data_IF_674134271071
#
_entry.id   IF_674134271071
#
_cell.length_a   1.000
_cell.length_b   1.000
_cell.length_c   1.000
_cell.angle_alpha   90.00
_cell.angle_beta   90.00
_cell.angle_gamma   90.00
#
_symmetry.space_group_name_H-M   'P 1'
#
loop_
_entity.id
_entity.type
_entity.pdbx_description
1 polymer ?
#
# COMPACT_ATOMS: atom_id res chain seq x y z
N UNK A 1 20.65 10.68 -30.98
CA UNK A 1 19.53 11.05 -29.46
C UNK A 1 20.76 10.13 -28.37
N UNK A 2 21.12 11.86 -27.60
CA UNK A 2 21.93 11.21 -26.39
C UNK A 2 20.87 10.54 -25.43
N UNK A 3 21.08 9.07 -25.48
CA UNK A 3 20.63 8.47 -24.12
C UNK A 3 21.17 8.77 -22.69
N UNK A 4 22.44 9.24 -22.77
CA UNK A 4 22.98 9.31 -21.66
C UNK A 4 22.35 10.41 -20.78
N UNK A 5 22.17 11.77 -21.67
CA UNK A 5 20.94 13.10 -21.38
C UNK A 5 20.10 12.72 -20.72
N UNK A 6 19.63 11.50 -21.67
CA UNK A 6 17.95 11.33 -21.24
C UNK A 6 17.77 10.32 -19.96
N UNK A 7 18.62 9.63 -19.73
CA UNK A 7 18.73 8.67 -18.42
C UNK A 7 19.33 9.59 -17.16
N UNK A 8 20.03 10.66 -17.22
CA UNK A 8 20.71 11.43 -16.17
C UNK A 8 19.23 12.31 -16.34
N UNK A 9 18.32 12.97 -16.87
CA UNK A 9 17.12 13.80 -16.90
C UNK A 9 15.94 12.94 -16.08
N UNK A 10 16.28 11.31 -16.26
CA UNK A 10 14.88 10.72 -15.19
C UNK A 10 15.59 10.67 -14.07
N UNK A 11 16.69 10.57 -13.37
CA UNK A 11 17.14 10.64 -11.82
C UNK A 11 16.71 12.18 -11.61
N UNK A 12 17.45 13.12 -12.44
CA UNK A 12 16.85 14.09 -11.31
C UNK A 12 15.11 14.44 -11.72
N UNK A 13 14.62 13.92 -12.56
CA UNK A 13 12.97 14.66 -12.27
C UNK A 13 12.52 13.09 -10.95
N UNK A 14 13.47 12.41 -10.69
CA UNK A 14 12.95 11.25 -9.54
C UNK A 14 13.07 11.94 -8.42
N UNK A 15 14.35 12.30 -8.20
CA UNK A 15 15.13 13.76 -7.09
C UNK A 15 14.26 14.49 -6.40
N UNK A 16 13.92 15.17 -7.64
CA UNK A 16 12.85 16.53 -7.62
C UNK A 16 11.70 16.30 -6.97
N UNK A 17 11.09 15.14 -8.21
CA UNK A 17 9.33 14.89 -7.50
C UNK A 17 9.40 14.18 -5.85
N UNK A 18 10.55 13.51 -5.36
CA UNK A 18 10.31 12.86 -4.24
C UNK A 18 10.80 14.29 -3.07
N UNK A 19 11.71 14.79 -3.35
CA UNK A 19 12.44 15.70 -2.41
C UNK A 19 10.73 17.13 -1.91
N UNK A 20 9.87 17.30 -3.49
CA UNK A 20 9.03 18.49 -3.15
C UNK A 20 7.79 17.18 -2.25
N UNK A 21 7.92 15.74 -2.03
CA UNK A 21 6.38 15.34 -1.27
C UNK A 21 7.27 15.23 0.02
N UNK A 22 8.44 15.62 0.57
CA UNK A 22 8.72 14.80 1.70
C UNK A 22 7.92 15.47 3.23
N UNK A 23 7.81 16.77 2.98
CA UNK A 23 6.67 17.52 4.22
C UNK A 23 5.90 16.84 3.78
N UNK A 24 5.08 16.89 2.99
CA UNK A 24 3.69 16.47 2.01
C UNK A 24 3.08 14.99 3.38
N UNK A 25 4.16 14.11 2.73
CA UNK A 25 3.86 12.56 2.96
C UNK A 25 4.33 12.70 4.84
N UNK A 26 5.50 12.82 4.87
CA UNK A 26 6.13 12.95 6.72
C UNK A 26 4.69 12.53 7.51
N UNK A 27 3.97 13.38 7.56
CA UNK A 27 2.83 12.96 8.43
C UNK A 27 2.04 11.90 8.16
N UNK A 28 1.22 11.72 7.09
CA UNK A 28 0.27 10.77 6.47
C UNK A 28 0.98 9.45 6.98
N UNK A 29 2.32 9.23 6.54
CA UNK A 29 3.44 8.12 6.13
C UNK A 29 3.52 7.88 8.14
N UNK A 30 3.85 8.80 8.86
CA UNK A 30 3.95 8.60 10.32
C UNK A 30 2.86 7.99 10.89
N UNK A 31 1.38 8.91 10.36
CA UNK A 31 0.15 8.64 10.96
C UNK A 31 -0.07 6.69 10.49
N UNK A 32 0.22 6.70 9.38
CA UNK A 32 -0.22 5.30 8.74
C UNK A 32 0.34 4.03 9.30
N UNK A 33 1.90 4.28 9.93
CA UNK A 33 2.63 3.68 10.78
C UNK A 33 2.44 3.56 11.76
N UNK A 34 1.83 4.60 12.82
CA UNK A 34 1.74 4.55 13.70
C UNK A 34 -0.18 3.30 13.78
N UNK A 35 -0.76 3.41 12.79
CA UNK A 35 -1.61 2.80 13.01
C UNK A 35 -1.95 1.40 12.76
N UNK A 36 -0.64 1.05 11.74
CA UNK A 36 -0.37 -0.53 11.43
C UNK A 36 0.43 -0.96 13.06
N UNK A 37 1.42 -0.35 13.51
CA UNK A 37 2.02 -0.81 15.00
C UNK A 37 0.76 -1.16 16.10
N UNK A 38 -0.65 0.18 16.26
CA UNK A 38 -1.56 -0.23 17.06
C UNK A 38 -2.23 -1.35 16.61
N UNK A 39 -2.30 -1.84 15.45
CA UNK A 39 -3.26 -3.22 14.95
C UNK A 39 -2.46 -4.26 15.53
N UNK A 40 -1.35 -4.84 15.16
CA UNK A 40 -0.06 -5.76 15.39
C UNK A 40 0.06 -5.73 16.58
N UNK A 41 -0.09 -4.72 18.11
CA UNK A 41 0.11 -4.78 19.36
C UNK A 41 -0.98 -5.64 19.82
N UNK A 42 -2.02 -5.48 18.59
CA UNK A 42 -4.00 -5.65 19.07
C UNK A 42 -4.13 -6.99 18.39
N UNK A 43 -2.88 -7.91 18.25
CA UNK A 43 -3.04 -9.48 17.28
C UNK A 43 -3.99 -8.64 15.93
N UNK A 44 -3.80 -8.18 15.37
CA UNK A 44 -4.27 -8.10 14.08
C UNK A 44 -2.80 -7.35 13.26
N UNK A 45 -3.75 -8.24 12.13
CA UNK A 45 -2.90 -8.29 10.97
C UNK A 45 -3.05 -7.34 9.22
N UNK A 46 -2.14 -6.77 8.78
CA UNK A 46 -1.91 -6.05 7.17
C UNK A 46 -2.71 -6.99 6.32
N UNK A 47 -3.43 -6.93 5.70
CA UNK A 47 -3.96 -7.17 4.11
C UNK A 47 -3.44 -6.70 3.45
N UNK A 48 -2.81 -6.98 2.06
CA UNK A 48 -2.10 -5.72 1.08
C UNK A 48 -2.25 -5.96 -0.47
N UNK A 49 -3.15 -5.07 -1.02
CA UNK A 49 -3.78 -5.82 -2.67
C UNK A 49 -3.27 -4.56 -3.26
N UNK A 50 -2.91 -5.02 -4.76
CA UNK A 50 -2.89 -3.88 -5.67
C UNK A 50 -2.54 -5.14 -6.81
N UNK A 51 -2.88 -3.63 -8.14
CA UNK A 51 -2.53 -4.55 -9.62
C UNK A 51 -1.32 -4.16 -10.42
N UNK A 52 -0.67 -5.42 -11.34
CA UNK A 52 0.04 -4.63 -11.76
C UNK A 52 1.33 -4.38 -10.75
N UNK A 53 2.16 -3.14 -11.05
CA UNK A 53 3.16 -2.77 -9.91
C UNK A 53 2.54 -2.60 -8.79
N UNK A 54 1.25 -2.39 -8.54
CA UNK A 54 1.05 -2.28 -6.82
C UNK A 54 0.77 -3.81 -6.22
N UNK A 55 0.18 -4.76 -7.23
CA UNK A 55 0.60 -6.39 -6.66
C UNK A 55 2.15 -6.21 -6.22
N UNK A 56 2.98 -5.89 -7.28
CA UNK A 56 4.08 -6.38 -6.70
C UNK A 56 4.76 -5.42 -4.99
N UNK A 57 4.24 -4.57 -5.31
CA UNK A 57 4.45 -3.56 -4.05
C UNK A 57 3.94 -4.19 -2.98
N UNK A 58 2.45 -4.17 -2.83
CA UNK A 58 1.78 -5.46 -2.25
C UNK A 58 2.80 -6.29 -1.38
N UNK A 59 3.31 -7.14 -2.09
CA UNK A 59 4.24 -8.66 -2.47
C UNK A 59 5.37 -8.19 -1.53
N UNK A 60 6.06 -6.51 -1.76
CA UNK A 60 7.09 -6.57 -1.43
C UNK A 60 6.93 -6.04 0.41
N UNK A 61 5.99 -5.24 0.30
CA UNK A 61 5.34 -4.79 2.12
C UNK A 61 5.16 -5.82 2.62
N UNK A 62 4.50 -6.89 1.86
CA UNK A 62 4.19 -7.97 3.36
C UNK A 62 5.36 -9.01 3.39
N UNK A 63 6.35 -9.29 2.10
CA UNK A 63 7.80 -9.69 2.77
C UNK A 63 8.32 -8.95 3.90
N UNK A 64 8.57 -7.29 4.07
CA UNK A 64 9.23 -6.77 4.62
C UNK A 64 8.86 -7.19 6.20
N UNK A 65 7.56 -6.87 6.22
CA UNK A 65 6.71 -7.36 7.58
C UNK A 65 7.05 -8.76 8.27
N UNK A 66 6.97 -9.53 6.92
CA UNK A 66 7.20 -10.99 7.70
C UNK A 66 8.35 -11.36 8.03
N UNK A 67 9.66 -10.97 7.07
CA UNK A 67 11.00 -10.97 7.30
C UNK A 67 11.26 -9.89 8.20
N UNK A 68 12.35 -9.07 7.87
CA UNK A 68 12.74 -7.54 8.66
C UNK A 68 12.51 -6.59 7.84
N UNK A 69 12.85 -5.57 8.13
CA UNK A 69 13.04 -4.36 6.79
C UNK A 69 14.30 -4.05 7.15
N UNK A 70 15.18 -3.33 8.31
CA UNK A 70 16.43 -3.32 8.01
C UNK A 70 16.76 -3.50 9.74
N UNK A 71 16.12 -3.46 10.51
CA UNK A 71 16.48 -3.99 12.05
C UNK A 71 15.68 -5.51 12.09
N UNK A 72 16.62 -6.57 13.15
CA UNK A 72 16.63 -7.44 12.81
C UNK A 72 15.22 -7.56 13.94
N UNK A 73 13.70 -8.06 13.89
CA UNK A 73 12.82 -8.53 14.70
C UNK A 73 12.06 -9.29 14.61
N UNK A 74 10.95 -10.01 15.62
CA UNK A 74 10.13 -11.33 14.76
C UNK A 74 9.23 -10.58 13.75
N UNK A 75 8.55 -11.66 13.12
CA UNK A 75 7.94 -11.39 12.15
C UNK A 75 6.90 -11.14 11.99
N UNK A 76 6.17 -9.59 11.23
CA UNK A 76 4.72 -8.88 12.10
C UNK A 76 3.42 -9.39 10.72
N UNK A 77 2.64 -10.11 11.50
CA UNK A 77 1.43 -10.41 10.76
C UNK A 77 0.89 -9.74 9.08
N UNK A 78 1.25 -10.49 7.92
CA UNK A 78 0.95 -9.65 6.68
C UNK A 78 0.48 -10.37 5.52
N UNK A 79 -0.44 -10.28 4.93
CA UNK A 79 -0.54 -11.44 4.27
C UNK A 79 -1.05 -10.24 2.47
N UNK A 80 0.09 -10.32 1.23
CA UNK A 80 -0.10 -9.89 0.74
C UNK A 80 -1.42 -10.95 -0.55
N UNK A 81 -2.65 -10.27 -0.21
CA UNK A 81 -3.26 -10.93 -1.27
C UNK A 81 -3.42 -11.24 -2.68
N UNK A 82 -2.18 -10.78 -3.60
CA UNK A 82 -1.72 -10.70 -4.96
C UNK A 82 -0.80 -12.13 -4.59
N UNK A 83 -0.19 -12.69 -3.74
CA UNK A 83 0.55 -14.06 -3.77
C UNK A 83 -0.04 -15.43 -3.98
N UNK A 84 -1.04 -15.20 -3.51
CA UNK A 84 -1.77 -16.51 -3.91
C UNK A 84 -2.25 -16.50 -5.23
N UNK A 85 -1.53 -17.23 -6.48
CA UNK A 85 -2.08 -16.83 -7.93
C UNK A 85 -3.37 -18.41 -7.95
N UNK A 86 -3.54 -19.24 -7.58
CA UNK A 86 -4.54 -20.47 -7.42
C UNK A 86 -5.71 -19.19 -6.75
N UNK A 87 -5.53 -18.77 -5.87
CA UNK A 87 -7.07 -18.24 -5.62
C UNK A 87 -7.72 -17.14 -6.05
N UNK A 88 -6.16 -16.56 -6.80
CA UNK A 88 -6.56 -14.90 -7.84
C UNK A 88 -7.57 -15.70 -9.16
N UNK A 89 -6.64 -16.46 -9.45
CA UNK A 89 -7.16 -17.21 -10.67
C UNK A 89 -8.50 -18.13 -10.94
N UNK A 90 -8.63 -18.89 -9.48
CA UNK A 90 -9.79 -19.56 -9.49
C UNK A 90 -10.95 -18.42 -9.23
N UNK A 91 -11.07 -17.32 -8.94
CA UNK A 91 -12.00 -16.18 -8.50
C UNK A 91 -12.71 -15.87 -10.07
N UNK A 92 -10.76 -15.08 -10.28
CA UNK A 92 -10.66 -14.57 -12.03
C UNK A 92 -11.90 -15.38 -12.82
N UNK A 93 -11.73 -16.69 -13.08
CA UNK A 93 -12.17 -17.70 -13.97
C UNK A 93 -13.77 -17.64 -13.75
N UNK A 94 -14.24 -17.78 -12.47
CA UNK A 94 -15.94 -17.42 -12.14
C UNK A 94 -16.48 -16.14 -12.76
N UNK A 95 -15.36 -15.38 -14.00
CA UNK A 95 -15.90 -14.38 -14.24
C UNK A 95 -16.39 -12.74 -14.08
N UNK A 96 -15.07 -12.91 -12.73
CA UNK A 96 -15.40 -11.42 -11.86
C UNK A 96 -13.63 -10.99 -11.33
N UNK A 97 -12.69 -10.98 -12.28
CA UNK A 97 -11.91 -9.96 -11.60
C UNK A 97 -11.55 -9.37 -10.85
N UNK A 98 -12.83 -8.35 -10.74
CA UNK A 98 -13.12 -6.96 -9.70
C UNK A 98 -13.39 -7.39 -8.33
N UNK A 99 -13.44 -8.94 -8.09
CA UNK A 99 -13.84 -9.81 -6.62
C UNK A 99 -12.44 -10.04 -6.09
N UNK A 100 -11.33 -10.69 -6.96
CA UNK A 100 -10.24 -11.21 -6.52
C UNK A 100 -9.63 -11.12 -5.04
N UNK A 101 -9.50 -9.82 -4.87
CA UNK A 101 -9.10 -8.91 -3.76
C UNK A 101 -10.56 -9.18 -2.33
N UNK A 102 -11.56 -8.57 -2.80
CA UNK A 102 -12.64 -8.69 -1.48
C UNK A 102 -13.12 -9.54 -1.57
N UNK A 103 -13.10 -10.94 -2.04
CA UNK A 103 -13.86 -11.94 -1.61
C UNK A 103 -12.67 -12.98 -0.13
N UNK A 104 -11.13 -12.60 -0.84
CA UNK A 104 -10.17 -12.47 0.40
C UNK A 104 -10.18 -11.59 1.28
N UNK A 105 -10.38 -10.79 1.36
CA UNK A 105 -10.94 -9.79 2.61
C UNK A 105 -12.37 -10.23 2.91
N UNK A 106 -13.28 -10.52 2.21
CA UNK A 106 -14.33 -10.53 3.62
C UNK A 106 -14.02 -12.41 4.03
N UNK A 107 -13.36 -12.94 3.47
CA UNK A 107 -12.86 -14.60 4.25
C UNK A 107 -11.99 -14.49 5.35
N UNK A 108 -11.04 -13.47 5.41
CA UNK A 108 -9.62 -13.19 6.05
C UNK A 108 -9.42 -12.33 6.87
N UNK A 109 -10.17 -11.08 6.72
CA UNK A 109 -10.68 -9.57 7.08
C UNK A 109 -11.27 -10.18 8.56
N UNK A 110 -10.72 -9.18 9.48
CA UNK A 110 -11.08 -8.91 11.04
C UNK A 110 -11.35 -7.52 11.42
N UNK A 111 -12.18 -7.17 12.04
CA UNK A 111 -12.39 -6.33 12.82
C UNK A 111 -11.12 -5.30 13.60
N UNK A 112 -10.45 -4.24 13.80
CA UNK A 112 -9.18 -3.57 13.56
C UNK A 112 -8.02 -4.13 12.78
N UNK A 113 -8.30 -5.18 11.94
CA UNK A 113 -6.87 -5.32 10.62
C UNK A 113 -6.89 -4.27 9.78
N UNK A 114 -5.59 -4.01 8.83
CA UNK A 114 -5.66 -2.75 8.02
C UNK A 114 -6.00 -3.61 6.63
N UNK A 115 -5.97 -2.68 5.88
CA UNK A 115 -5.94 -3.09 4.40
C UNK A 115 -5.26 -1.94 3.95
N UNK A 116 -3.96 -2.47 3.27
CA UNK A 116 -3.38 -1.08 2.72
C UNK A 116 -3.50 -1.70 1.08
N UNK A 117 -4.38 -1.20 0.13
CA UNK A 117 -4.74 -1.02 -0.80
C UNK A 117 -3.99 0.43 -2.01
N UNK A 118 -3.21 0.12 -2.80
CA UNK A 118 -2.58 0.23 -3.94
C UNK A 118 -2.83 0.30 -5.14
N UNK A 119 -3.27 1.73 -5.73
CA UNK A 119 -3.91 1.74 -7.31
C UNK A 119 -3.95 2.60 -7.99
N UNK A 120 -2.88 3.49 -8.70
CA UNK A 120 -2.22 4.50 -9.39
C UNK A 120 -3.78 5.08 -9.41
N UNK A 121 -4.24 5.05 -10.82
CA UNK A 121 -5.65 5.42 -10.85
C UNK A 121 -6.74 5.65 -9.62
N UNK A 122 -6.51 5.32 -8.59
CA UNK A 122 -7.76 4.76 -7.88
C UNK A 122 -9.45 4.52 -7.98
N UNK A 123 -9.53 3.84 -9.62
CA UNK A 123 -10.54 3.60 -10.36
C UNK A 123 -10.36 1.95 -10.62
N UNK A 124 -9.43 1.33 -9.96
CA UNK A 124 -9.68 -0.11 -10.90
C UNK A 124 -11.22 -0.84 -9.38
N UNK A 125 -11.80 -1.16 -10.15
CA UNK A 125 -12.76 -2.59 -9.29
C UNK A 125 -12.22 -2.95 -8.29
N UNK A 126 -11.44 -3.91 -8.94
CA UNK A 126 -10.82 -4.73 -7.90
C UNK A 126 -10.57 -4.29 -6.59
N UNK A 127 -9.70 -2.91 -6.75
CA UNK A 127 -9.05 -2.42 -5.40
C UNK A 127 -10.47 -1.67 -4.57
N UNK A 128 -11.19 -0.53 -5.24
CA UNK A 128 -12.72 -0.38 -4.84
C UNK A 128 -13.65 -1.20 -4.15
N UNK A 129 -13.69 -2.68 -4.56
CA UNK A 129 -14.22 -3.33 -3.95
C UNK A 129 -13.68 -4.49 -2.73
N UNK A 130 -12.10 -4.08 -2.54
CA UNK A 130 -11.29 -4.51 -1.61
C UNK A 130 -11.59 -3.72 -0.41
N UNK A 131 -11.74 -2.56 -0.87
CA UNK A 131 -11.75 -1.21 0.22
C UNK A 131 -13.19 -1.27 0.71
N UNK A 132 -14.44 -1.39 -0.28
CA UNK A 132 -15.80 -1.63 0.19
C UNK A 132 -15.82 -3.31 0.79
N UNK A 133 -15.41 -3.76 1.03
CA UNK A 133 -15.37 -5.18 1.94
C UNK A 133 -14.45 -5.05 3.14
N UNK A 134 -13.46 -4.11 3.02
CA UNK A 134 -12.79 -3.86 4.51
C UNK A 134 -13.38 -3.24 4.69
N UNK A 135 -14.12 -2.08 4.75
CA UNK A 135 -15.31 -1.39 5.59
C UNK A 135 -16.36 -1.92 6.01
N UNK A 136 -16.99 -3.05 5.50
CA UNK A 136 -17.97 -4.07 5.95
C UNK A 136 -17.71 -4.56 7.01
N UNK A 137 -15.65 -4.83 7.18
CA UNK A 137 -15.09 -6.06 8.09
C UNK A 137 -14.62 -5.63 9.06
N UNK A 138 -14.92 -3.81 9.29
CA UNK A 138 -14.40 -3.07 10.23
C UNK A 138 -12.64 -2.73 10.40
N UNK A 139 -12.66 -2.65 9.06
CA UNK A 139 -10.91 -2.81 8.89
C UNK A 139 -10.75 -1.43 8.37
N UNK A 140 -9.21 -0.70 9.06
CA UNK A 140 -8.90 0.20 8.67
C UNK A 140 -8.41 0.32 7.21
N UNK A 141 -8.59 1.50 6.74
CA UNK A 141 -7.89 1.37 4.77
C UNK A 141 -6.47 2.46 4.65
N UNK A 142 -5.33 1.95 4.76
CA UNK A 142 -4.20 2.92 4.21
C UNK A 142 -4.01 2.40 2.71
N UNK A 143 -4.12 3.95 1.68
CA UNK A 143 -4.84 3.82 0.29
C UNK A 143 -3.95 4.62 -0.40
N UNK A 144 -2.91 3.78 -0.84
CA UNK A 144 -1.67 4.60 -2.15
C UNK A 144 -2.97 5.23 -3.66
N UNK A 145 -2.70 6.12 -4.04
CA UNK A 145 -2.98 6.97 -5.24
C UNK A 145 -2.18 7.67 -5.93
N UNK A 146 -2.80 8.29 -7.27
CA UNK A 146 -1.89 9.36 -7.70
C UNK A 146 -2.76 10.39 -8.31
N UNK A 147 -2.19 11.41 -8.62
CA UNK A 147 -3.22 12.53 -9.03
C UNK A 147 -4.09 13.08 -8.14
N UNK A 148 -5.70 12.79 -8.70
CA UNK A 148 -6.58 13.56 -7.83
C UNK A 148 -7.41 11.99 -6.73
N UNK A 149 -6.61 11.10 -7.19
CA UNK A 149 -7.03 9.81 -6.02
C UNK A 149 -8.45 8.88 -6.96
N UNK A 150 -8.84 9.70 -8.09
CA UNK A 150 -9.87 9.04 -8.66
C UNK A 150 -11.21 8.43 -7.33
N UNK A 151 -12.00 7.75 -7.69
CA UNK A 151 -13.31 7.36 -6.55
C UNK A 151 -12.78 6.13 -5.74
N UNK A 152 -12.02 5.92 -5.54
CA UNK A 152 -11.13 5.34 -4.03
C UNK A 152 -11.26 6.60 -3.24
N UNK A 153 -10.84 8.00 -3.34
CA UNK A 153 -11.21 9.34 -2.42
C UNK A 153 -12.64 9.13 -1.63
N UNK A 154 -13.78 8.63 -2.88
CA UNK A 154 -15.16 8.93 -2.49
C UNK A 154 -15.48 7.60 -0.87
N UNK A 155 -14.49 6.25 -0.78
CA UNK A 155 -14.83 5.59 -0.31
C UNK A 155 -13.63 5.28 0.95
N UNK A 156 -13.29 6.59 1.43
CA UNK A 156 -12.50 6.88 2.52
C UNK A 156 -12.99 7.70 3.54
N UNK A 157 -12.86 6.92 4.78
CA UNK A 157 -13.43 8.10 5.77
C UNK A 157 -12.14 8.86 6.75
N UNK A 158 -12.54 8.88 7.64
CA UNK A 158 -11.61 10.18 8.65
C UNK A 158 -10.67 9.25 9.34
N UNK A 159 -11.01 7.64 9.41
CA UNK A 159 -10.26 7.09 10.26
C UNK A 159 -9.08 6.41 9.68
N UNK A 160 -8.87 6.85 8.15
CA UNK A 160 -8.28 5.90 7.23
C UNK A 160 -7.30 6.99 6.49
N UNK A 161 -6.31 6.73 5.96
CA UNK A 161 -4.90 7.32 5.82
C UNK A 161 -4.86 7.28 3.86
N UNK A 162 -5.27 8.45 3.50
CA UNK A 162 -4.70 8.30 2.46
C UNK A 162 -2.81 8.84 2.02
N UNK A 163 -2.27 7.98 1.33
CA UNK A 163 -0.92 8.55 0.71
C UNK A 163 -0.90 8.80 -0.95
N UNK A 164 -1.71 9.58 -0.78
CA UNK A 164 -1.38 10.07 -2.73
C UNK A 164 -0.24 11.14 -3.08
N UNK A 165 0.12 10.89 -4.49
CA UNK A 165 1.45 11.37 -5.35
C UNK A 165 0.56 11.97 -6.55
N UNK A 166 0.63 13.56 -5.98
CA UNK A 166 0.21 14.20 -7.58
C UNK A 166 0.92 14.65 -8.44
N UNK A 167 0.98 13.19 -8.77
CA UNK A 167 1.59 13.04 -10.02
C UNK A 167 1.59 12.52 -11.71
N UNK A 168 1.43 12.82 -12.89
CA UNK A 168 0.78 11.93 -13.91
C UNK A 168 1.58 11.14 -14.15
N UNK A 169 2.92 10.81 -14.27
CA UNK A 169 3.51 10.19 -14.61
C UNK A 169 3.80 8.90 -13.77
N UNK A 170 3.26 7.68 -14.01
CA UNK A 170 3.11 6.47 -13.18
C UNK A 170 4.62 5.90 -12.87
N UNK A 171 5.41 6.35 -13.89
CA UNK A 171 6.77 5.40 -13.07
C UNK A 171 7.22 6.15 -12.19
N UNK A 172 7.37 7.49 -12.22
CA UNK A 172 7.49 8.24 -11.25
C UNK A 172 6.96 8.05 -9.78
N UNK A 173 5.72 8.12 -10.03
CA UNK A 173 4.78 7.64 -9.20
C UNK A 173 5.06 6.33 -8.30
N UNK A 174 5.33 5.12 -9.17
CA UNK A 174 5.46 3.73 -8.78
C UNK A 174 7.12 4.12 -7.50
N UNK A 175 7.94 4.69 -7.96
CA UNK A 175 9.18 5.25 -7.13
C UNK A 175 8.95 5.98 -5.87
N UNK A 176 8.18 6.46 -6.43
CA UNK A 176 7.77 7.11 -5.15
C UNK A 176 7.07 6.29 -4.16
N UNK A 177 6.16 5.18 -4.39
CA UNK A 177 5.40 4.37 -3.69
C UNK A 177 6.41 3.34 -2.91
N UNK A 178 7.10 2.84 -3.51
CA UNK A 178 8.44 1.96 -3.18
C UNK A 178 9.13 3.15 -1.94
N UNK A 179 9.39 4.64 -2.15
CA UNK A 179 10.00 4.71 -1.15
C UNK A 179 8.85 4.83 0.19
N UNK A 180 7.55 5.56 0.03
CA UNK A 180 6.77 5.39 0.71
C UNK A 180 6.35 3.74 1.89
N UNK A 181 6.99 3.02 1.29
CA UNK A 181 6.76 1.61 1.90
C UNK A 181 8.24 1.67 2.62
N UNK A 182 9.00 1.98 1.96
CA UNK A 182 10.21 1.99 2.85
C UNK A 182 10.36 2.70 3.95
N UNK A 183 9.96 3.75 4.03
CA UNK A 183 9.52 4.47 5.24
C UNK A 183 8.42 4.59 6.51
N UNK A 184 7.60 3.56 5.87
CA UNK A 184 6.40 2.83 6.81
C UNK A 184 7.35 1.50 7.35
N UNK A 185 8.05 1.15 7.06
CA UNK A 185 8.74 -0.61 7.26
C UNK A 185 9.64 0.22 8.24
N UNK A 186 10.54 1.51 7.88
CA UNK A 186 11.55 1.63 9.28
C UNK A 186 10.66 2.59 10.29
N UNK A 187 9.60 2.89 10.49
CA UNK A 187 8.81 4.09 11.24
C UNK A 187 8.11 3.04 11.97
N UNK A 188 7.59 1.51 11.28
CA UNK A 188 7.27 0.70 11.60
C UNK A 188 7.78 0.00 13.22
N UNK A 189 9.59 -0.64 12.52
CA UNK A 189 10.47 -0.83 13.51
C UNK A 189 10.65 0.10 14.53
N UNK A 190 11.23 1.39 14.17
CA UNK A 190 11.55 2.19 15.11
C UNK A 190 10.32 2.49 16.44
N UNK A 191 9.24 2.63 15.89
CA UNK A 191 7.93 2.37 16.83
C UNK A 191 7.46 1.32 17.75
N UNK A 192 8.16 -0.31 17.24
CA UNK A 192 8.23 -1.05 17.94
C UNK A 192 9.59 -1.31 18.88
N UNK A 193 10.87 -1.31 18.28
CA UNK A 193 11.71 -1.34 18.90
C UNK A 193 12.51 -0.31 19.51
N UNK A 194 11.66 1.51 19.79
CA UNK A 194 12.10 2.59 20.42
C UNK A 194 13.29 2.67 20.21
N UNK A 195 13.32 2.97 18.82
CA UNK A 195 15.16 3.90 18.25
C UNK A 195 14.64 4.64 17.89
N UNK A 196 15.71 5.87 17.88
CA UNK A 196 15.83 6.79 17.16
C UNK A 196 16.42 6.59 15.76
#
# INVERSE_FOLDING_TARGET
MDLSARISAHFEASAQLKLSLAELLATPIATAAQIIVDAILNERKVLSCGNGAGAANAQYFSSRMLGHYEMERPGLASIALSADSTTITAIANLGNFDQVYAKQVQALGQAGDILLAISTSGNSESILNAIKAAKERKMKVIAFSCGDGGRLMELLEDQDIHLGVPHDNVARVQEVYILILHCLCDAIDCLLLGVE
#
